data_IF_124684820811
#
_entry.id   IF_124684820811
#
_cell.length_a   1.000
_cell.length_b   1.000
_cell.length_c   1.000
_cell.angle_alpha   90.00
_cell.angle_beta   90.00
_cell.angle_gamma   90.00
#
_symmetry.space_group_name_H-M   'P 1'
#
loop_
_entity.id
_entity.type
_entity.pdbx_description
1 polymer ?
#
# COMPACT_ATOMS: atom_id res chain seq x y z
N UNK A 1 18.52 7.83 7.81
CA UNK A 1 17.74 7.64 6.69
C UNK A 1 18.96 6.89 5.43
N UNK A 2 18.66 5.65 4.71
CA UNK A 2 19.62 5.02 3.54
C UNK A 2 19.17 5.59 2.35
N UNK A 3 20.11 6.71 1.33
CA UNK A 3 19.59 6.66 0.26
C UNK A 3 20.29 5.78 -0.95
N UNK A 4 19.22 5.05 -1.60
CA UNK A 4 19.96 4.25 -3.28
C UNK A 4 19.35 4.56 -4.17
N UNK A 5 20.48 5.20 -4.87
CA UNK A 5 20.67 5.35 -6.32
C UNK A 5 20.30 3.69 -7.08
N UNK A 6 18.83 3.52 -7.82
CA UNK A 6 18.75 2.97 -9.14
C UNK A 6 19.18 3.63 -10.12
N UNK A 7 18.94 2.24 -11.60
CA UNK A 7 19.28 2.55 -12.83
C UNK A 7 18.08 4.06 -12.68
N UNK A 8 16.99 3.37 -12.39
CA UNK A 8 16.27 4.43 -13.14
C UNK A 8 15.02 5.40 -11.81
N UNK A 9 15.50 5.42 -10.86
CA UNK A 9 15.48 6.30 -9.42
C UNK A 9 16.21 6.10 -8.73
N UNK A 10 15.33 6.50 -7.07
CA UNK A 10 15.98 6.89 -6.24
C UNK A 10 15.07 6.08 -5.16
N UNK A 11 15.88 5.34 -4.39
CA UNK A 11 14.79 5.04 -3.21
C UNK A 11 15.50 5.17 -2.04
N UNK A 12 14.49 5.41 -0.99
CA UNK A 12 15.13 6.35 0.49
C UNK A 12 14.55 5.23 1.46
N UNK A 13 15.25 4.46 1.79
CA UNK A 13 15.03 3.62 3.14
C UNK A 13 14.97 4.35 4.65
N UNK A 14 14.01 4.03 5.74
CA UNK A 14 13.90 4.71 6.43
C UNK A 14 13.46 3.33 7.64
N UNK A 15 14.28 3.36 8.73
CA UNK A 15 14.28 2.97 9.56
C UNK A 15 13.56 3.08 10.81
N UNK A 16 12.52 2.84 11.80
CA UNK A 16 11.80 3.20 12.43
C UNK A 16 11.61 4.64 12.52
N UNK A 17 10.52 4.46 11.40
CA UNK A 17 9.55 5.58 11.08
C UNK A 17 8.50 6.00 12.38
N UNK A 18 8.06 4.89 12.58
CA UNK A 18 7.32 4.77 14.11
C UNK A 18 7.92 4.01 14.84
N UNK A 19 7.71 4.37 16.26
CA UNK A 19 8.72 2.98 17.10
C UNK A 19 8.06 1.69 17.21
N UNK A 20 8.83 0.55 17.78
CA UNK A 20 8.12 -0.51 17.92
C UNK A 20 6.49 -0.45 18.33
N UNK A 21 6.76 0.05 19.40
CA UNK A 21 5.62 0.53 20.34
C UNK A 21 4.62 1.10 19.60
N UNK A 22 4.98 2.24 18.76
CA UNK A 22 3.59 2.79 17.91
C UNK A 22 3.21 1.95 16.99
N UNK A 23 4.06 1.30 16.10
CA UNK A 23 4.03 -0.02 15.38
C UNK A 23 3.38 -0.83 15.17
N UNK A 24 2.97 -1.56 16.68
CA UNK A 24 2.02 -2.28 17.47
C UNK A 24 0.70 -1.73 17.83
N UNK A 25 0.93 -0.72 18.26
CA UNK A 25 -0.27 -0.45 18.46
C UNK A 25 -1.34 0.49 17.71
N UNK A 26 -0.62 1.08 15.99
CA UNK A 26 -1.15 1.31 14.89
C UNK A 26 -1.62 -0.16 14.15
N UNK A 27 -0.89 -1.41 14.50
CA UNK A 27 -0.87 -2.40 13.30
C UNK A 27 -2.65 -3.21 13.76
N UNK A 28 -2.39 -2.80 15.90
CA UNK A 28 -4.11 -3.13 16.36
C UNK A 28 -4.93 -2.29 15.75
N UNK A 29 -5.06 -1.08 15.86
CA UNK A 29 -5.91 -0.47 15.06
C UNK A 29 -6.22 -0.16 14.24
N UNK A 30 -5.14 -0.54 12.92
CA UNK A 30 -5.50 -0.38 11.61
C UNK A 30 -6.47 -2.07 11.34
N UNK A 31 -6.50 -2.87 12.18
CA UNK A 31 -6.67 -4.07 12.12
C UNK A 31 -8.48 -4.52 12.45
N UNK A 32 -8.89 -3.41 13.02
CA UNK A 32 -9.76 -2.83 13.46
C UNK A 32 -11.01 -1.82 12.81
N UNK A 33 -10.16 -0.86 12.26
CA UNK A 33 -10.37 0.37 11.66
C UNK A 33 -10.79 0.02 9.90
N UNK A 34 -10.22 -0.72 9.50
CA UNK A 34 -9.94 -1.35 8.16
C UNK A 34 -10.64 -2.51 7.51
N UNK A 35 -11.15 -2.31 6.30
CA UNK A 35 -11.84 -3.57 5.72
C UNK A 35 -10.73 -3.69 4.29
N UNK A 36 -10.34 -5.39 4.62
CA UNK A 36 -9.62 -5.76 3.78
C UNK A 36 -10.20 -7.60 3.11
N UNK A 37 -10.32 -7.72 1.84
CA UNK A 37 -10.80 -8.66 1.15
C UNK A 37 -9.67 -9.16 0.40
N UNK A 38 -9.76 -11.12 0.26
CA UNK A 38 -9.12 -11.64 -0.60
C UNK A 38 -9.62 -11.26 -1.90
N UNK A 39 -8.77 -11.36 -2.73
CA UNK A 39 -9.60 -10.78 -4.25
C UNK A 39 -9.00 -12.20 -5.04
N UNK A 40 -9.38 -12.35 -6.36
CA UNK A 40 -9.10 -13.31 -6.90
C UNK A 40 -8.28 -13.16 -8.15
N UNK A 41 -7.57 -13.77 -8.89
CA UNK A 41 -6.58 -13.06 -9.96
C UNK A 41 -6.88 -14.29 -11.23
N UNK A 42 -6.91 -13.97 -12.63
CA UNK A 42 -7.13 -14.91 -13.02
C UNK A 42 -5.24 -14.90 -14.17
N UNK A 43 -5.14 -16.33 -13.90
CA UNK A 43 -3.34 -16.42 -14.72
C UNK A 43 -3.79 -17.86 -15.54
N UNK A 44 -3.98 -17.53 -16.57
CA UNK A 44 -3.91 -18.77 -17.98
C UNK A 44 -5.15 -19.39 -17.92
N UNK A 45 -6.11 -18.41 -17.86
CA UNK A 45 -7.36 -19.13 -17.60
C UNK A 45 -7.68 -19.39 -16.13
N UNK A 46 -7.17 -19.77 -15.23
CA UNK A 46 -7.57 -20.55 -13.82
C UNK A 46 -7.82 -19.37 -13.24
N UNK A 47 -8.55 -19.11 -12.09
CA UNK A 47 -8.93 -18.58 -10.96
C UNK A 47 -8.09 -18.83 -10.12
N UNK A 48 -7.20 -18.15 -8.98
CA UNK A 48 -6.63 -18.04 -8.07
C UNK A 48 -7.10 -16.88 -6.96
N UNK A 49 -7.51 -17.25 -5.70
CA UNK A 49 -7.22 -16.31 -4.68
C UNK A 49 -5.51 -15.42 -4.32
N UNK A 50 -5.88 -14.17 -4.09
CA UNK A 50 -4.42 -13.35 -4.36
C UNK A 50 -3.71 -14.47 -2.59
N UNK A 51 -2.59 -14.40 -2.94
CA UNK A 51 -1.82 -15.00 -1.44
C UNK A 51 -1.76 -13.90 -0.63
N UNK A 52 -2.69 -12.84 -0.17
CA UNK A 52 -2.73 -12.17 0.65
C UNK A 52 -4.15 -10.91 1.27
N UNK A 53 -4.51 -10.55 1.78
CA UNK A 53 -5.80 -9.63 2.35
C UNK A 53 -5.85 -8.36 1.64
N UNK A 54 -6.18 -7.52 1.15
CA UNK A 54 -5.98 -6.28 0.36
C UNK A 54 -6.67 -5.12 0.50
N UNK A 55 -6.53 -4.40 0.43
CA UNK A 55 -7.95 -3.26 0.99
C UNK A 55 -7.21 -1.78 -0.19
N UNK A 56 -8.28 -0.95 -0.89
CA UNK A 56 -7.97 0.30 -1.72
C UNK A 56 -8.65 0.96 -0.71
N UNK A 57 -7.86 2.18 -0.65
CA UNK A 57 -8.60 3.87 0.33
C UNK A 57 -8.05 4.95 -0.64
N UNK A 58 -8.86 5.96 -1.36
CA UNK A 58 -8.35 6.82 -1.62
C UNK A 58 -9.88 8.46 -0.81
N UNK A 59 -8.81 9.28 -1.18
CA UNK A 59 -9.22 10.76 -0.64
C UNK A 59 -10.12 10.88 -1.47
N UNK A 60 -10.77 11.32 -2.57
CA UNK A 60 -11.58 11.12 -3.69
C UNK A 60 -12.19 10.23 -4.29
N UNK A 61 -12.24 8.81 -3.92
CA UNK A 61 -12.89 8.02 -4.34
C UNK A 61 -12.70 7.33 -5.56
N UNK A 62 -11.02 7.59 -5.82
CA UNK A 62 -10.68 7.19 -7.06
C UNK A 62 -10.37 5.11 -7.15
N UNK A 63 -10.86 5.10 -8.53
CA UNK A 63 -10.75 3.86 -8.86
C UNK A 63 -8.83 3.29 -8.93
N UNK A 64 -8.82 2.22 -8.60
CA UNK A 64 -7.45 1.38 -8.58
C UNK A 64 -7.64 0.28 -9.47
N UNK A 65 -7.11 -0.31 -10.47
CA UNK A 65 -6.83 -1.70 -10.73
C UNK A 65 -5.55 -2.35 -10.90
N UNK A 66 -5.57 -3.33 -11.00
CA UNK A 66 -4.13 -4.19 -10.90
C UNK A 66 -4.82 -5.82 -11.57
N UNK A 67 -3.62 -5.84 -12.73
CA UNK A 67 -3.89 -7.45 -13.33
C UNK A 67 -4.98 -7.32 -13.99
N UNK A 68 -5.56 -6.29 -14.45
CA UNK A 68 -7.06 -5.61 -15.34
C UNK A 68 -8.56 -6.11 -14.49
N UNK A 69 -8.04 -6.57 -13.31
CA UNK A 69 -9.39 -6.00 -11.81
C UNK A 69 -9.59 -4.98 -11.49
N UNK A 70 -10.19 -3.90 -11.26
CA UNK A 70 -10.63 -2.76 -10.49
C UNK A 70 -11.00 -3.73 -9.12
N UNK A 71 -10.77 -2.85 -8.17
CA UNK A 71 -10.92 -2.93 -6.56
C UNK A 71 -11.74 -2.32 -6.15
N UNK A 72 -12.85 -2.60 -5.28
CA UNK A 72 -13.63 -1.25 -4.44
C UNK A 72 -12.72 -0.56 -3.65
N UNK A 73 -13.40 0.58 -3.83
CA UNK A 73 -12.37 2.14 -2.91
C UNK A 73 -13.05 2.58 -1.58
N UNK A 74 -12.40 2.54 -0.86
CA UNK A 74 -13.24 3.27 0.32
C UNK A 74 -12.54 4.49 0.48
N UNK A 75 -13.02 5.13 1.09
CA UNK A 75 -12.61 6.50 1.35
C UNK A 75 -11.78 6.40 2.42
N UNK A 76 -10.89 7.55 2.94
CA UNK A 76 -9.72 7.46 4.08
C UNK A 76 -10.64 7.60 5.38
N UNK A 77 -10.01 6.52 6.41
CA UNK A 77 -10.25 6.73 7.78
C UNK A 77 -9.45 7.47 8.58
N UNK A 78 -9.82 7.99 9.64
CA UNK A 78 -9.12 9.36 10.22
C UNK A 78 -7.92 8.78 10.89
N UNK A 79 -7.74 7.01 11.10
CA UNK A 79 -6.62 6.38 11.32
C UNK A 79 -5.71 6.92 9.98
N UNK A 80 -5.88 6.07 8.73
CA UNK A 80 -5.35 6.26 7.42
C UNK A 80 -4.85 7.79 7.01
N UNK A 81 -5.61 8.66 7.25
CA UNK A 81 -5.53 9.87 6.98
C UNK A 81 -4.39 10.67 8.32
N UNK A 82 -4.03 10.33 9.15
CA UNK A 82 -2.96 10.68 10.02
C UNK A 82 -2.15 10.20 9.55
N UNK A 83 -1.49 8.85 9.34
CA UNK A 83 -0.61 8.30 8.77
C UNK A 83 -0.33 8.60 7.80
N UNK A 84 -1.45 9.12 6.99
CA UNK A 84 -0.54 9.41 5.38
C UNK A 84 -0.11 10.84 5.69
N UNK A 85 -0.86 11.60 6.63
CA UNK A 85 -0.18 12.89 6.98
C UNK A 85 0.98 13.46 7.74
N UNK A 86 1.32 11.99 8.33
CA UNK A 86 3.16 11.89 8.93
C UNK A 86 4.00 11.84 7.27
N UNK A 87 3.64 10.97 6.73
CA UNK A 87 4.41 10.72 5.42
C UNK A 87 4.82 11.75 4.55
N UNK A 88 3.80 12.59 4.50
CA UNK A 88 3.72 13.86 3.60
C UNK A 88 4.42 15.27 4.22
N UNK A 89 4.16 15.15 5.31
CA UNK A 89 5.21 16.25 6.20
C UNK A 89 6.79 15.58 6.05
N UNK A 90 7.07 14.00 6.36
CA UNK A 90 8.10 14.08 6.09
C UNK A 90 8.52 14.08 4.80
N UNK A 91 7.86 13.64 3.81
CA UNK A 91 8.69 13.23 2.32
C UNK A 91 8.20 15.00 1.66
N UNK A 92 7.15 15.50 1.90
CA UNK A 92 7.27 16.76 0.94
C UNK A 92 6.12 16.71 0.20
N UNK A 93 6.05 15.56 -0.19
CA UNK A 93 5.05 14.99 -1.12
C UNK A 93 3.63 14.59 -0.64
N UNK A 94 2.44 15.10 -1.99
CA UNK A 94 1.06 14.71 -1.47
C UNK A 94 1.02 13.24 -2.00
N UNK A 95 -0.30 12.48 -1.15
CA UNK A 95 -0.41 11.33 -1.56
C UNK A 95 -2.20 11.10 -1.51
N UNK A 96 -2.83 10.38 -2.26
CA UNK A 96 -4.23 10.87 -2.19
C UNK A 96 -4.74 9.19 -2.52
N UNK A 97 -4.09 8.25 -1.79
CA UNK A 97 -4.21 6.95 -2.06
C UNK A 97 -3.60 5.57 -1.72
N UNK A 98 -4.35 4.54 -1.18
CA UNK A 98 -3.30 3.49 -0.51
C UNK A 98 -3.69 2.33 -0.76
N UNK A 99 -2.90 2.05 -0.98
CA UNK A 99 -2.92 -0.01 -1.36
C UNK A 99 -2.77 -0.69 0.03
N UNK A 100 -3.57 -1.03 0.77
CA UNK A 100 -2.78 -1.81 1.83
C UNK A 100 -3.07 -3.73 1.85
N UNK A 101 -2.16 -3.98 2.22
CA UNK A 101 -1.79 -5.53 2.05
C UNK A 101 -1.90 -6.26 3.32
N UNK A 102 -1.64 -7.00 3.96
CA UNK A 102 -1.79 -7.94 5.04
C UNK A 102 -1.59 -9.30 4.61
N UNK A 103 -0.67 -9.66 5.12
CA UNK A 103 0.38 -11.14 4.91
C UNK A 103 0.12 -11.69 6.50
N UNK A 104 -0.91 -12.58 6.25
CA UNK A 104 -1.56 -13.51 7.62
C UNK A 104 -0.36 -14.49 8.36
N UNK A 105 0.44 -14.80 7.00
CA UNK A 105 1.46 -16.23 7.84
C UNK A 105 2.45 -15.84 6.63
N UNK A 106 3.37 -17.11 6.89
CA UNK A 106 4.86 -16.99 5.71
C UNK A 106 4.40 -17.60 4.72
N UNK A 107 2.98 -18.02 4.46
CA UNK A 107 2.21 -18.66 3.03
C UNK A 107 1.64 -17.45 1.98
N UNK A 108 2.05 -16.46 2.84
CA UNK A 108 1.17 -15.12 1.84
C UNK A 108 2.56 -14.25 1.16
N UNK A 109 1.97 -13.86 0.42
CA UNK A 109 3.21 -13.41 -0.13
C UNK A 109 2.79 -12.38 -1.87
N UNK A 110 3.69 -11.30 -2.15
CA UNK A 110 3.40 -10.09 -3.31
C UNK A 110 4.91 -11.18 -4.22
N UNK A 111 4.25 -10.79 -5.48
CA UNK A 111 5.29 -11.22 -6.50
C UNK A 111 5.99 -10.16 -7.01
N UNK A 112 7.27 -10.47 -7.07
CA UNK A 112 7.92 -9.17 -8.11
C UNK A 112 7.29 -8.40 -8.98
N UNK A 113 7.01 -7.19 -8.88
CA UNK A 113 6.52 -6.40 -9.82
C UNK A 113 6.80 -5.20 -9.96
N UNK A 114 6.49 -4.56 -11.04
CA UNK A 114 6.62 -3.32 -10.76
C UNK A 114 5.41 -2.11 -10.73
N UNK A 115 5.44 -0.83 -9.86
CA UNK A 115 4.07 -0.28 -9.91
C UNK A 115 4.27 1.29 -10.60
N UNK A 116 3.67 0.01 -11.98
CA UNK A 116 3.98 1.53 -13.03
C UNK A 116 2.92 1.55 -14.08
N UNK A 117 1.49 1.26 -13.19
CA UNK A 117 0.17 1.61 -13.97
C UNK A 117 -0.23 2.76 -14.11
N UNK A 118 -0.78 3.05 -15.18
CA UNK A 118 -1.18 4.13 -15.59
C UNK A 118 -1.49 4.99 -14.90
N UNK A 119 -2.78 4.69 -13.83
CA UNK A 119 -3.26 5.42 -13.17
C UNK A 119 -2.06 6.49 -12.16
N UNK A 120 -1.14 5.65 -11.96
CA UNK A 120 -0.05 6.07 -11.29
C UNK A 120 0.66 7.56 -11.82
N UNK A 121 0.93 7.79 -13.65
CA UNK A 121 1.36 8.54 -13.74
C UNK A 121 2.87 8.19 -14.20
N UNK A 122 3.61 8.88 -15.16
CA UNK A 122 5.10 8.89 -15.84
C UNK A 122 6.09 8.41 -14.77
N UNK A 123 6.05 9.22 -13.62
CA UNK A 123 7.30 8.81 -12.71
C UNK A 123 6.66 9.66 -11.57
N UNK A 124 5.91 8.03 -10.58
CA UNK A 124 5.52 8.24 -9.46
C UNK A 124 6.00 8.61 -8.54
N UNK A 125 5.90 8.95 -7.25
CA UNK A 125 6.71 9.19 -6.10
C UNK A 125 5.22 7.79 -4.82
N UNK A 126 6.12 7.06 -4.41
CA UNK A 126 5.41 5.94 -4.06
C UNK A 126 6.15 6.01 -2.66
N UNK A 127 5.23 5.71 -1.41
CA UNK A 127 5.92 5.69 -0.36
C UNK A 127 5.19 3.94 0.14
N UNK A 128 6.35 3.19 0.83
CA UNK A 128 5.60 1.84 1.43
C UNK A 128 6.14 1.81 3.02
N UNK A 129 5.14 1.60 3.22
CA UNK A 129 5.32 1.52 4.90
C UNK A 129 5.15 0.23 5.47
N UNK A 130 5.69 -0.38 6.56
CA UNK A 130 5.41 -1.77 6.95
C UNK A 130 5.62 -1.68 8.56
N UNK A 131 4.37 -2.75 8.79
CA UNK A 131 4.31 -2.47 10.48
C UNK A 131 4.75 -3.60 11.31
#
# INVERSE_FOLDING_TARGET
MMEIKLQNGTLHYITEFYSQKESVTLFTELMKDIELEQNEIKIFGKIYNTPRMEGFYAKNGQEYGYSGKKMKTRGFTTLIDSICHKIEKFTGEEFNSVLINLYRDGQDSNGWHSDDEKELGPTPYIASLSL
#
